data_IF_358487096694
#
_entry.id   IF_358487096694
#
_cell.length_a   1.000
_cell.length_b   1.000
_cell.length_c   1.000
_cell.angle_alpha   90.00
_cell.angle_beta   90.00
_cell.angle_gamma   90.00
#
_symmetry.space_group_name_H-M   'P 1'
#
loop_
_entity.id
_entity.type
_entity.pdbx_description
1 polymer ?
#
# COMPACT_ATOMS: atom_id res chain seq x y z
N UNK A 1 -16.40 -18.01 -12.48
CA UNK A 1 -15.14 -17.31 -11.48
C UNK A 1 -15.60 -15.72 -12.13
N UNK A 2 -15.70 -14.88 -10.93
CA UNK A 2 -16.39 -13.42 -11.00
C UNK A 2 -14.78 -12.69 -10.60
N UNK A 3 -14.49 -11.54 -10.78
CA UNK A 3 -13.70 -10.61 -10.69
C UNK A 3 -13.98 -8.99 -9.90
N UNK A 4 -14.16 -9.48 -8.79
CA UNK A 4 -14.09 -7.69 -8.00
C UNK A 4 -13.13 -6.94 -7.59
N UNK A 5 -13.01 -5.63 -8.01
CA UNK A 5 -12.17 -4.68 -7.58
C UNK A 5 -12.86 -3.57 -6.68
N UNK A 6 -11.54 -3.60 -5.69
CA UNK A 6 -11.56 -2.20 -4.96
C UNK A 6 -11.06 -1.31 -5.18
N UNK A 7 -11.26 -0.32 -5.62
CA UNK A 7 -10.65 0.70 -5.60
C UNK A 7 -10.94 2.10 -5.90
N UNK A 8 -10.56 3.20 -4.74
CA UNK A 8 -9.80 3.01 -3.66
C UNK A 8 -10.40 2.42 -2.64
N UNK A 9 -9.76 1.28 -1.94
CA UNK A 9 -10.50 1.04 0.09
C UNK A 9 -10.28 2.70 0.61
N UNK A 10 -11.50 2.72 1.17
CA UNK A 10 -12.10 4.35 1.86
C UNK A 10 -12.26 4.23 3.37
N UNK A 11 -11.94 4.53 4.24
CA UNK A 11 -11.14 5.26 5.24
C UNK A 11 -10.42 4.41 6.24
N UNK A 12 -9.27 4.63 5.09
CA UNK A 12 -8.38 3.95 5.92
C UNK A 12 -6.79 4.99 5.54
N UNK A 13 -5.75 5.08 5.87
CA UNK A 13 -4.77 5.75 5.61
C UNK A 13 -3.94 5.27 4.51
N UNK A 14 -3.66 6.19 3.59
CA UNK A 14 -3.00 5.55 2.05
C UNK A 14 -3.55 5.10 1.03
N UNK A 15 -2.98 4.64 0.30
CA UNK A 15 -3.64 4.15 -0.87
C UNK A 15 -3.93 2.49 -1.36
N UNK A 16 -4.70 1.97 -0.93
CA UNK A 16 -4.85 0.22 -1.30
C UNK A 16 -5.97 0.17 -1.94
N UNK A 17 -5.49 -0.87 -3.47
CA UNK A 17 -6.47 -1.45 -3.89
C UNK A 17 -6.45 -3.16 -3.44
N UNK A 18 -8.00 -3.65 -3.42
CA UNK A 18 -8.17 -4.91 -3.41
C UNK A 18 -8.94 -5.83 -4.76
N UNK A 19 -8.26 -6.91 -5.10
CA UNK A 19 -8.82 -7.05 -5.51
C UNK A 19 -8.92 -8.88 -5.41
N UNK A 20 -10.41 -9.11 -5.81
CA UNK A 20 -11.00 -10.43 -5.37
C UNK A 20 -11.56 -11.30 -6.22
N UNK A 21 -11.17 -12.73 -6.48
CA UNK A 21 -11.67 -13.66 -6.99
C UNK A 21 -12.64 -14.81 -6.81
N UNK A 22 -14.01 -14.82 -6.54
CA UNK A 22 -14.86 -15.09 -6.15
C UNK A 22 -15.09 -16.83 -7.30
N UNK A 23 -15.31 -17.54 -6.46
CA UNK A 23 -16.50 -18.93 -6.59
C UNK A 23 -17.16 -18.93 -6.16
N UNK A 24 -18.34 -19.64 -6.59
CA UNK A 24 -20.06 -19.20 -6.01
C UNK A 24 -19.67 -18.95 -4.68
N UNK A 25 -19.66 -17.34 -5.00
CA UNK A 25 -20.24 -16.56 -4.49
C UNK A 25 -19.16 -16.28 -2.89
N UNK A 26 -18.16 -17.20 -3.00
CA UNK A 26 -17.12 -17.35 -2.09
C UNK A 26 -15.85 -16.35 -2.50
N UNK A 27 -15.04 -16.09 -1.43
CA UNK A 27 -13.94 -15.40 -2.06
C UNK A 27 -12.85 -16.82 -1.89
N UNK A 28 -12.54 -16.92 -3.14
CA UNK A 28 -11.18 -17.83 -3.70
C UNK A 28 -10.14 -17.66 -3.80
N UNK A 29 -9.71 -16.19 -4.04
CA UNK A 29 -7.88 -15.62 -4.02
C UNK A 29 -8.62 -13.93 -3.77
N UNK A 30 -7.80 -13.18 -2.74
CA UNK A 30 -7.20 -11.90 -3.07
C UNK A 30 -5.78 -11.29 -2.89
N UNK A 31 -5.86 -10.42 -3.95
CA UNK A 31 -4.51 -9.84 -3.85
C UNK A 31 -4.77 -8.03 -2.84
N UNK A 32 -3.65 -8.24 -2.38
CA UNK A 32 -3.77 -6.26 -1.76
C UNK A 32 -2.33 -5.43 -2.85
N UNK A 33 -2.74 -4.66 -3.10
CA UNK A 33 -1.50 -3.19 -3.72
C UNK A 33 -1.77 -2.05 -2.78
N UNK A 34 -0.41 -1.80 -2.62
CA UNK A 34 -0.30 -0.25 -2.31
C UNK A 34 0.24 0.59 -3.38
N UNK A 35 -0.60 1.30 -3.95
CA UNK A 35 -0.69 2.11 -5.33
C UNK A 35 0.63 3.30 -4.87
N UNK A 36 1.19 3.39 -3.78
CA UNK A 36 2.16 4.62 -3.52
C UNK A 36 2.94 4.66 -2.80
N UNK A 37 4.26 4.64 -3.46
CA UNK A 37 5.12 4.84 -3.26
C UNK A 37 6.63 6.23 -2.88
N UNK A 38 6.92 6.73 -2.10
CA UNK A 38 7.72 7.97 -1.79
C UNK A 38 9.08 7.55 -2.01
N UNK A 39 9.46 6.25 -1.16
CA UNK A 39 10.96 6.03 -1.50
C UNK A 39 11.77 6.74 0.19
N UNK A 40 11.36 7.26 1.02
CA UNK A 40 11.88 7.63 2.28
C UNK A 40 13.09 7.29 2.62
N UNK A 41 12.91 5.43 2.35
CA UNK A 41 14.42 4.80 2.11
C UNK A 41 15.82 5.70 1.36
N UNK A 42 15.23 5.82 0.17
CA UNK A 42 16.40 6.57 -0.73
C UNK A 42 16.80 7.93 -0.79
N UNK A 43 15.22 8.11 -0.13
CA UNK A 43 15.99 9.92 0.65
C UNK A 43 16.80 10.02 1.79
N UNK A 44 17.37 8.85 2.57
CA UNK A 44 17.95 8.72 3.70
C UNK A 44 19.83 8.58 2.64
N UNK A 45 19.91 7.85 1.90
CA UNK A 45 21.17 7.64 1.34
C UNK A 45 22.01 8.83 1.19
N UNK A 46 23.21 8.35 2.18
CA UNK A 46 23.93 9.77 2.03
C UNK A 46 23.95 10.80 3.21
N UNK A 47 22.82 11.08 4.09
CA UNK A 47 22.24 11.94 4.49
C UNK A 47 22.93 11.06 6.46
N UNK A 48 23.73 11.96 7.10
CA UNK A 48 23.65 12.38 8.24
C UNK A 48 22.72 11.37 9.23
N UNK A 49 23.27 10.51 9.78
CA UNK A 49 22.50 9.62 10.61
C UNK A 49 21.27 10.26 11.83
N UNK A 50 21.71 11.23 12.40
CA UNK A 50 21.07 12.34 12.81
C UNK A 50 19.82 13.10 12.54
N UNK A 51 19.56 13.40 11.38
CA UNK A 51 18.58 13.99 10.46
C UNK A 51 17.67 12.33 10.23
N UNK A 52 18.01 11.11 10.96
CA UNK A 52 16.90 10.17 10.32
C UNK A 52 15.51 10.43 11.04
N UNK A 53 15.42 10.81 12.23
CA UNK A 53 14.11 10.32 12.80
C UNK A 53 13.37 11.94 12.15
N UNK A 54 13.83 13.10 11.76
CA UNK A 54 13.21 14.46 11.45
C UNK A 54 12.50 13.92 9.79
N UNK A 55 13.37 13.30 9.14
CA UNK A 55 12.63 13.17 7.90
C UNK A 55 11.48 12.07 7.69
N UNK A 56 12.09 10.92 8.48
CA UNK A 56 11.18 9.46 8.48
C UNK A 56 9.83 9.59 8.91
N UNK A 57 9.59 10.54 10.34
CA UNK A 57 8.49 11.09 11.18
C UNK A 57 7.34 11.49 10.24
N UNK A 58 8.08 11.59 8.81
CA UNK A 58 6.65 11.91 7.54
C UNK A 58 6.21 10.70 6.73
N UNK A 59 7.05 9.24 7.39
CA UNK A 59 6.12 8.27 6.71
C UNK A 59 4.79 8.12 6.78
#
# INVERSE_FOLDING_TARGET
MEKVIIDPVTRIEGHLKVEVMLDAGKVKEARTSGTLFRGFEIILKGRDPRDASQITQRV
#
